data_IF_402625751586
#
_entry.id   IF_402625751586
#
_cell.length_a   1.000
_cell.length_b   1.000
_cell.length_c   1.000
_cell.angle_alpha   90.00
_cell.angle_beta   90.00
_cell.angle_gamma   90.00
#
_symmetry.space_group_name_H-M   'P 1'
#
loop_
_entity.id
_entity.type
_entity.pdbx_description
1 polymer ?
#
# COMPACT_ATOMS: atom_id res chain seq x y z
N UNK A 1 15.02 -15.96 -3.08
CA UNK A 1 15.90 -15.91 -2.04
C UNK A 1 14.74 -15.41 -0.91
N UNK A 2 14.28 -16.33 0.30
CA UNK A 2 13.56 -15.70 1.33
C UNK A 2 14.09 -14.74 2.31
N UNK A 3 13.76 -14.22 3.24
CA UNK A 3 13.46 -12.66 4.18
C UNK A 3 14.64 -11.48 2.73
N UNK A 4 14.08 -11.32 1.85
CA UNK A 4 13.85 -10.72 0.69
C UNK A 4 13.07 -9.31 0.19
N UNK A 5 13.57 -8.61 -0.70
CA UNK A 5 12.61 -8.15 -1.67
C UNK A 5 12.96 -8.18 -2.94
N UNK A 6 12.13 -7.84 -4.13
CA UNK A 6 12.32 -7.74 -5.53
C UNK A 6 11.68 -6.39 -6.20
N UNK A 7 12.11 -6.14 -7.19
CA UNK A 7 10.92 -5.45 -8.10
C UNK A 7 10.14 -6.02 -8.53
N UNK A 8 8.57 -5.79 -9.15
CA UNK A 8 7.57 -6.24 -9.55
C UNK A 8 6.87 -6.03 -10.46
N UNK A 9 6.66 -6.55 -11.76
CA UNK A 9 6.10 -5.54 -12.90
C UNK A 9 4.72 -5.38 -12.98
N UNK A 10 4.44 -3.93 -12.89
CA UNK A 10 3.31 -3.26 -12.46
C UNK A 10 1.99 -4.25 -13.15
N UNK A 11 2.30 -4.89 -14.53
CA UNK A 11 0.94 -5.67 -15.19
C UNK A 11 0.60 -6.76 -14.09
N UNK A 12 1.61 -7.01 -13.13
CA UNK A 12 0.56 -8.30 -12.47
C UNK A 12 -0.27 -8.08 -11.68
N UNK A 13 -0.60 -6.94 -11.26
CA UNK A 13 -1.86 -6.47 -10.45
C UNK A 13 -3.06 -6.44 -11.45
N UNK A 14 -4.21 -6.43 -10.75
CA UNK A 14 -5.32 -6.26 -11.47
C UNK A 14 -6.22 -4.56 -11.14
N UNK A 15 -6.42 -3.96 -12.01
CA UNK A 15 -6.97 -2.59 -11.60
C UNK A 15 -8.40 -2.29 -12.56
N UNK A 16 -8.79 -1.37 -12.25
CA UNK A 16 -9.58 -1.36 -13.21
C UNK A 16 -9.40 -0.76 -14.25
N UNK A 17 -10.07 -1.77 -15.25
CA UNK A 17 -9.93 -1.56 -17.00
C UNK A 17 -10.49 -0.29 -17.33
N UNK A 18 -10.40 -0.24 -18.75
CA UNK A 18 -11.46 0.90 -19.77
C UNK A 18 -12.84 0.89 -19.50
N UNK A 19 -13.17 -0.43 -19.55
CA UNK A 19 -14.75 -0.94 -19.46
C UNK A 19 -15.47 -0.87 -18.32
N UNK A 20 -15.11 -0.67 -16.65
CA UNK A 20 -15.27 -1.45 -15.60
C UNK A 20 -16.72 -0.62 -15.50
N UNK A 21 -16.76 0.61 -15.70
CA UNK A 21 -17.95 0.98 -15.33
C UNK A 21 -19.28 0.15 -16.07
N UNK A 22 -19.01 -0.55 -17.21
CA UNK A 22 -20.30 -1.23 -17.59
C UNK A 22 -19.43 -2.84 -17.06
N UNK A 23 -18.71 -3.33 -17.03
CA UNK A 23 -18.72 -4.86 -17.00
C UNK A 23 -18.26 -5.14 -15.20
N UNK A 24 -17.93 -3.75 -14.68
CA UNK A 24 -17.40 -4.36 -13.24
C UNK A 24 -16.15 -4.96 -13.20
N UNK A 25 -15.07 -5.79 -14.50
CA UNK A 25 -14.08 -6.55 -14.70
C UNK A 25 -12.36 -5.42 -14.45
N UNK A 26 -12.06 -6.05 -13.85
CA UNK A 26 -10.47 -5.71 -13.31
C UNK A 26 -9.75 -6.28 -14.73
N UNK A 27 -9.29 -5.39 -15.18
CA UNK A 27 -7.39 -6.11 -16.46
C UNK A 27 -6.14 -6.05 -15.40
N UNK A 28 -5.44 -6.38 -16.14
CA UNK A 28 -4.04 -6.64 -15.96
C UNK A 28 -3.65 -4.68 -16.00
N UNK A 29 -2.84 -4.07 -14.77
CA UNK A 29 -2.33 -2.85 -15.26
C UNK A 29 -1.94 -2.30 -16.23
N UNK A 30 -1.22 -1.14 -16.91
CA UNK A 30 -0.35 -1.01 -17.61
C UNK A 30 0.86 -1.24 -17.13
N UNK A 31 2.00 -1.45 -17.88
CA UNK A 31 3.29 -1.59 -17.23
C UNK A 31 4.73 -0.64 -17.25
N UNK A 32 3.75 0.27 -16.68
CA UNK A 32 4.51 1.19 -15.71
C UNK A 32 3.58 1.34 -14.35
N UNK A 33 4.31 2.25 -13.40
CA UNK A 33 4.26 2.41 -12.14
C UNK A 33 5.03 4.18 -12.17
N UNK A 34 4.68 5.13 -11.54
CA UNK A 34 5.08 6.37 -11.11
C UNK A 34 5.91 6.15 -10.06
N UNK A 35 6.35 5.07 -9.52
CA UNK A 35 7.32 5.57 -8.47
C UNK A 35 7.65 3.59 -8.42
N UNK A 36 9.17 3.81 -8.80
CA UNK A 36 10.19 2.13 -8.61
C UNK A 36 10.72 2.08 -7.43
N UNK A 37 10.85 0.74 -6.34
CA UNK A 37 11.48 0.33 -5.25
C UNK A 37 12.81 0.22 -5.39
N UNK A 38 13.48 0.76 -4.26
CA UNK A 38 15.46 0.60 -3.86
C UNK A 38 15.37 0.05 -3.54
N UNK A 39 14.85 -0.03 -1.98
CA UNK A 39 14.99 -0.54 -0.70
C UNK A 39 13.86 -0.79 0.03
N UNK A 40 13.91 -1.75 0.74
CA UNK A 40 13.08 -2.14 2.27
C UNK A 40 13.60 -2.32 3.73
N UNK A 41 12.88 -1.43 4.07
CA UNK A 41 13.50 -2.10 6.00
C UNK A 41 12.31 -2.84 6.62
N UNK A 42 12.62 -3.55 7.61
CA UNK A 42 11.48 -4.51 8.05
C UNK A 42 11.90 -3.97 10.05
N UNK A 43 11.00 -3.71 10.75
CA UNK A 43 11.70 -3.49 11.98
C UNK A 43 10.12 -4.11 12.61
N UNK A 44 10.91 -3.84 14.06
CA UNK A 44 9.84 -4.01 15.47
C UNK A 44 9.93 -3.30 16.12
N UNK A 45 8.34 -2.59 16.65
CA UNK A 45 8.47 -1.13 17.59
C UNK A 45 7.25 -1.80 18.65
N UNK A 46 7.16 -1.07 19.54
CA UNK A 46 6.49 -1.38 21.06
C UNK A 46 5.46 -0.23 20.25
N UNK A 47 5.28 0.45 20.01
CA UNK A 47 4.63 1.77 19.65
C UNK A 47 4.47 1.87 18.16
N UNK A 48 3.99 2.69 17.44
CA UNK A 48 3.77 3.07 16.17
C UNK A 48 4.60 3.84 16.12
N UNK A 49 5.77 4.05 14.96
CA UNK A 49 6.57 4.98 14.31
C UNK A 49 5.54 5.83 13.23
N UNK A 50 5.45 6.99 13.30
CA UNK A 50 5.13 7.65 12.34
C UNK A 50 5.81 8.36 11.83
N UNK A 51 5.36 9.16 10.80
CA UNK A 51 6.62 9.97 9.68
C UNK A 51 7.74 9.23 9.87
N UNK A 52 8.28 8.07 9.64
CA UNK A 52 10.11 7.27 9.67
C UNK A 52 10.80 7.65 9.21
N UNK A 53 10.77 8.38 8.24
CA UNK A 53 11.54 9.19 7.09
C UNK A 53 12.49 10.63 7.93
N UNK A 54 11.74 10.66 9.44
CA UNK A 54 12.60 11.64 10.36
C UNK A 54 13.86 11.12 11.02
N UNK A 55 13.89 9.68 10.55
CA UNK A 55 14.82 8.81 11.49
C UNK A 55 15.35 8.24 10.67
N UNK A 56 15.64 7.98 9.78
CA UNK A 56 16.18 7.65 8.00
C UNK A 56 17.23 8.42 7.29
N UNK A 57 18.16 7.73 7.19
CA UNK A 57 19.25 8.56 6.41
C UNK A 57 18.68 8.51 4.53
N UNK A 58 17.90 8.87 3.89
CA UNK A 58 17.64 9.16 2.97
C UNK A 58 18.14 9.31 1.73
N UNK A 59 18.90 9.10 0.31
CA UNK A 59 19.15 9.12 -0.35
C UNK A 59 18.95 11.00 -1.16
N UNK A 60 20.52 11.33 -0.97
CA UNK A 60 19.70 13.06 -1.43
C UNK A 60 20.04 12.65 -3.31
N UNK A 61 18.35 13.41 -3.59
CA UNK A 61 18.27 12.74 -5.26
C UNK A 61 18.20 14.46 -5.70
N UNK A 62 19.03 15.19 -6.45
CA UNK A 62 18.94 16.33 -7.15
C UNK A 62 17.35 16.47 -7.48
N UNK A 63 16.64 17.54 -6.73
CA UNK A 63 15.50 17.91 -6.73
C UNK A 63 15.24 18.56 -8.38
N UNK A 64 14.66 18.04 -9.08
CA UNK A 64 14.73 18.45 -10.34
C UNK A 64 12.60 18.72 -11.11
N UNK A 65 12.29 18.65 -10.15
CA UNK A 65 10.60 18.76 -10.23
C UNK A 65 9.18 19.36 -9.40
N UNK A 66 8.38 19.33 -9.57
CA UNK A 66 7.21 19.84 -8.89
C UNK A 66 6.79 18.64 -7.77
N UNK A 67 7.60 17.48 -8.09
CA UNK A 67 7.05 16.23 -6.86
C UNK A 67 8.16 15.86 -6.85
N UNK A 68 7.84 15.12 -5.30
CA UNK A 68 8.94 13.94 -4.43
C UNK A 68 9.38 13.32 -5.46
N UNK A 69 11.05 13.18 -5.36
CA UNK A 69 11.34 12.40 -6.21
C UNK A 69 11.61 10.59 -5.39
N UNK A 70 10.74 11.13 -4.06
CA UNK A 70 10.95 9.83 -2.70
C UNK A 70 9.45 9.66 -2.38
N UNK A 71 9.37 8.54 -2.65
CA UNK A 71 8.15 8.02 -1.99
C UNK A 71 8.21 6.67 -0.65
N UNK A 72 7.75 7.35 0.38
CA UNK A 72 8.11 6.10 1.37
C UNK A 72 6.89 5.74 1.65
N UNK A 73 6.56 4.29 1.42
CA UNK A 73 5.45 3.73 2.54
C UNK A 73 5.68 2.73 3.65
N UNK A 74 5.37 3.33 4.78
CA UNK A 74 5.43 2.31 5.52
C UNK A 74 3.83 1.73 6.69
N UNK A 75 4.28 0.69 5.88
CA UNK A 75 3.46 -0.22 6.42
C UNK A 75 3.60 -0.70 8.14
N UNK A 76 2.07 -0.31 8.79
CA UNK A 76 2.43 -0.53 9.88
C UNK A 76 1.20 -1.40 10.37
N UNK A 77 1.88 -2.81 10.89
CA UNK A 77 1.20 -3.64 10.94
C UNK A 77 0.88 -4.54 12.39
N UNK A 78 -0.19 -4.26 13.18
CA UNK A 78 -0.22 -4.95 14.74
C UNK A 78 0.31 -6.64 14.91
N UNK A 79 1.05 -6.69 15.83
CA UNK A 79 1.67 -8.00 16.06
C UNK A 79 0.19 -8.69 17.11
N UNK A 80 -0.58 -7.92 18.14
CA UNK A 80 -1.67 -8.28 19.21
C UNK A 80 -2.72 -8.75 18.28
N UNK A 81 -3.57 -9.22 18.69
CA UNK A 81 -4.50 -10.25 18.14
C UNK A 81 -5.78 -9.15 17.82
N UNK A 82 -6.82 -9.24 17.16
CA UNK A 82 -7.65 -8.55 16.84
C UNK A 82 -8.89 -8.60 17.76
N UNK A 83 -9.53 -7.10 18.33
CA UNK A 83 -10.20 -7.24 19.38
C UNK A 83 -11.44 -6.66 18.48
N UNK A 84 -12.28 -6.99 18.51
CA UNK A 84 -13.94 -6.36 18.38
C UNK A 84 -13.57 -4.84 18.91
N UNK A 85 -13.77 -4.59 20.57
CA UNK A 85 -13.87 -3.47 20.90
C UNK A 85 -12.20 -2.99 20.98
N UNK A 86 -11.92 -2.33 20.19
CA UNK A 86 -10.14 -2.05 20.77
C UNK A 86 -10.81 -0.66 20.89
N UNK A 87 -10.06 0.09 21.70
CA UNK A 87 -9.93 1.04 22.59
C UNK A 87 -8.65 1.57 22.01
N UNK A 88 -7.18 0.61 21.81
CA UNK A 88 -6.20 0.66 21.86
C UNK A 88 -5.58 0.60 20.52
N UNK A 89 -5.15 1.44 19.92
CA UNK A 89 -4.79 1.24 17.99
C UNK A 89 -2.95 1.67 18.22
N UNK A 90 -2.20 2.44 19.23
CA UNK A 90 -1.08 2.07 19.11
C UNK A 90 -0.60 1.18 20.17
N UNK A 91 0.47 0.03 19.64
CA UNK A 91 1.03 -0.79 20.32
C UNK A 91 2.16 -1.81 19.23
N UNK A 92 2.21 -2.96 20.44
CA UNK A 92 3.36 -3.48 19.31
C UNK A 92 2.83 -3.94 18.05
N UNK A 93 3.81 -3.99 17.38
CA UNK A 93 3.60 -3.93 15.45
C UNK A 93 5.42 -4.70 15.17
N UNK A 94 4.54 -4.60 13.82
CA UNK A 94 5.96 -4.53 12.40
C UNK A 94 5.96 -3.91 11.60
N UNK A 95 6.97 -2.97 11.13
CA UNK A 95 6.49 -1.66 10.18
C UNK A 95 7.31 -1.95 8.95
N UNK A 96 6.60 -2.16 7.86
CA UNK A 96 7.56 -2.52 6.64
C UNK A 96 7.34 -1.27 5.62
N UNK A 97 9.01 -0.55 5.98
CA UNK A 97 9.45 0.75 5.16
C UNK A 97 9.68 0.86 3.91
N UNK A 98 9.09 1.02 2.87
CA UNK A 98 9.00 0.38 1.61
C UNK A 98 9.44 2.55 0.59
N UNK A 99 10.85 2.22 0.02
CA UNK A 99 11.45 3.12 -0.55
C UNK A 99 11.31 3.40 -2.02
N UNK A 100 10.54 4.12 -2.38
CA UNK A 100 10.35 4.06 -3.87
C UNK A 100 10.77 5.33 -4.05
N UNK A 101 11.42 5.49 -5.62
CA UNK A 101 12.05 6.51 -6.52
C UNK A 101 11.13 7.11 -8.02
N UNK A 102 11.12 7.82 -7.74
CA UNK A 102 9.85 8.57 -9.33
C UNK A 102 10.41 7.98 -10.56
N UNK A 103 9.80 7.42 -11.30
CA UNK A 103 10.38 7.11 -12.34
C UNK A 103 10.87 8.30 -13.63
N UNK A 104 11.72 7.95 -14.34
CA UNK A 104 12.45 8.88 -15.13
C UNK A 104 11.39 8.92 -16.21
N UNK A 105 10.38 8.19 -16.49
CA UNK A 105 9.14 7.74 -17.42
C UNK A 105 8.11 8.33 -16.97
N UNK A 106 7.81 9.36 -15.94
CA UNK A 106 6.51 9.74 -15.51
C UNK A 106 5.85 10.45 -16.36
N UNK A 107 7.02 11.83 -16.63
CA UNK A 107 5.89 12.78 -17.58
C UNK A 107 5.60 11.97 -18.57
N UNK A 108 5.58 10.70 -19.08
CA UNK A 108 4.72 10.03 -20.40
C UNK A 108 3.53 9.21 -19.76
N UNK A 109 3.05 9.07 -18.57
CA UNK A 109 2.35 8.55 -17.94
C UNK A 109 0.78 9.40 -18.17
N UNK A 110 -0.06 8.78 -18.02
CA UNK A 110 -1.30 9.66 -18.31
C UNK A 110 -1.43 11.09 -17.68
N UNK A 111 -1.85 11.73 -18.58
CA UNK A 111 -1.97 12.91 -17.77
C UNK A 111 -3.24 13.38 -16.95
N UNK A 112 -4.15 12.59 -16.32
CA UNK A 112 -5.40 12.50 -15.87
C UNK A 112 -4.27 11.43 -14.02
N UNK A 113 -3.64 10.96 -14.88
CA UNK A 113 -2.66 9.98 -13.44
C UNK A 113 -2.27 11.52 -12.87
N UNK A 114 -1.31 12.06 -13.61
CA UNK A 114 -0.22 13.04 -12.97
C UNK A 114 -1.04 13.81 -11.99
N UNK A 115 -2.46 14.22 -13.05
CA UNK A 115 -3.30 14.78 -12.35
C UNK A 115 -3.58 14.69 -10.52
N UNK A 116 -3.66 13.35 -10.72
CA UNK A 116 -4.24 12.49 -9.56
C UNK A 116 -2.86 12.25 -8.34
N UNK A 117 -1.76 12.48 -9.15
CA UNK A 117 -0.93 12.24 -7.87
C UNK A 117 -0.21 13.48 -7.61
N UNK A 118 -0.49 14.70 -8.14
CA UNK A 118 -1.06 16.16 -7.54
C UNK A 118 -1.30 16.68 -6.42
N UNK A 119 -2.39 15.61 -7.18
CA UNK A 119 -4.19 16.08 -5.84
C UNK A 119 -3.99 15.10 -4.74
N UNK A 120 -3.14 14.41 -4.64
CA UNK A 120 -2.77 13.46 -3.49
C UNK A 120 -1.91 14.03 -3.34
N UNK A 121 -1.31 14.37 -3.31
CA UNK A 121 0.00 15.34 -2.50
C UNK A 121 -0.14 16.49 -2.02
N UNK A 122 -0.92 17.32 -2.89
CA UNK A 122 -1.71 18.48 -2.23
C UNK A 122 -2.63 18.35 -1.29
N UNK A 123 -2.95 17.23 -0.87
CA UNK A 123 -4.48 17.10 -0.28
C UNK A 123 -5.12 17.61 -0.34
N UNK A 124 -5.62 17.57 -1.54
CA UNK A 124 -6.92 18.20 -1.82
C UNK A 124 -8.30 17.02 -2.11
N UNK A 125 -9.40 18.04 -2.08
CA UNK A 125 -10.37 17.37 -1.50
C UNK A 125 -11.21 17.48 -2.67
N UNK A 126 -12.79 16.31 -2.90
CA UNK A 126 -13.28 16.36 -4.05
C UNK A 126 -14.83 16.39 -3.90
N UNK A 127 -15.49 16.78 -4.38
CA UNK A 127 -17.48 16.54 -4.25
C UNK A 127 -17.82 15.16 -4.70
N UNK A 128 -17.99 14.34 -4.38
CA UNK A 128 -19.30 12.86 -4.69
C UNK A 128 -20.16 13.45 -4.54
N UNK A 129 -21.23 13.08 -5.87
CA UNK A 129 -22.49 12.66 -5.33
C UNK A 129 -23.15 11.94 -4.26
N UNK A 130 -23.30 12.25 -3.78
CA UNK A 130 -24.43 11.07 -2.32
C UNK A 130 -25.76 11.54 -2.22
N UNK A 131 -26.09 10.87 -2.04
CA UNK A 131 -27.70 11.22 -1.41
C UNK A 131 -27.88 10.92 -0.28
N UNK A 132 -28.63 11.68 0.79
CA UNK A 132 -29.30 13.06 0.02
C UNK A 132 -28.66 14.33 -0.11
N UNK A 133 -27.43 14.13 0.12
CA UNK A 133 -26.75 15.38 -0.13
C UNK A 133 -25.17 14.85 -0.72
N UNK A 134 -24.37 15.70 -1.39
CA UNK A 134 -23.12 16.18 -2.20
C UNK A 134 -22.38 16.09 -0.68
N UNK A 135 -21.37 14.99 -0.97
CA UNK A 135 -19.96 14.89 0.28
C UNK A 135 -19.05 15.23 -0.65
N UNK A 136 -18.15 16.08 0.23
CA UNK A 136 -17.05 16.71 0.23
C UNK A 136 -15.78 15.55 0.90
N UNK A 137 -15.16 14.82 0.20
CA UNK A 137 -14.20 13.61 0.29
C UNK A 137 -13.05 14.19 -0.14
N UNK A 138 -11.84 13.80 1.08
CA UNK A 138 -10.16 14.13 1.11
C UNK A 138 -9.94 13.03 -0.43
N UNK A 139 -9.36 13.61 -1.27
CA UNK A 139 -9.02 13.11 -2.39
C UNK A 139 -7.72 11.77 -2.27
N UNK A 140 -7.53 11.66 -1.30
CA UNK A 140 -6.45 10.81 -0.32
C UNK A 140 -7.40 9.72 -0.23
N UNK A 141 -8.77 9.35 0.19
CA UNK A 141 -9.35 8.04 -0.01
C UNK A 141 -9.33 7.50 -1.40
N UNK A 142 -9.25 8.26 -2.14
CA UNK A 142 -8.55 7.43 -3.59
C UNK A 142 -7.58 6.50 -3.86
N UNK A 143 -6.86 6.76 -2.79
CA UNK A 143 -5.43 5.22 -2.77
C UNK A 143 -6.18 4.12 -2.55
N UNK A 144 -5.33 3.12 -3.16
CA UNK A 144 -6.25 1.83 -2.59
C UNK A 144 -4.98 0.82 -2.95
N UNK A 145 -4.93 -0.31 -1.89
CA UNK A 145 -4.11 -0.76 -1.41
C UNK A 145 -3.82 -2.15 -2.50
N UNK A 146 -3.26 -2.63 -3.18
CA UNK A 146 -3.24 -3.95 -3.77
C UNK A 146 -2.19 -4.99 -3.20
N UNK A 147 -3.02 -6.06 -2.43
CA UNK A 147 -1.96 -7.03 -2.11
C UNK A 147 -2.24 -8.40 -2.42
N UNK A 148 -1.19 -9.23 -2.90
CA UNK A 148 -1.39 -10.13 -3.50
C UNK A 148 -0.51 -11.65 -2.75
N UNK A 149 -1.29 -12.54 -2.31
CA UNK A 149 0.04 -13.58 -2.04
C UNK A 149 0.28 -14.75 -3.42
N UNK A 150 1.77 -14.99 -4.11
CA UNK A 150 1.98 -15.58 -5.17
C UNK A 150 1.89 -16.69 -5.29
N UNK A 151 2.62 -17.41 -3.96
CA UNK A 151 2.53 -18.34 -4.64
C UNK A 151 1.13 -19.48 -3.14
N UNK A 152 -0.03 -19.18 -3.35
CA UNK A 152 -1.19 -19.48 -2.42
C UNK A 152 -1.28 -20.90 -2.86
N UNK A 153 -0.59 -21.65 -4.03
CA UNK A 153 -0.64 -23.45 -4.21
C UNK A 153 0.49 -23.75 -3.69
N UNK A 154 1.78 -23.43 -3.85
CA UNK A 154 2.52 -23.93 -2.65
C UNK A 154 2.25 -23.61 -0.73
N UNK A 155 1.28 -23.21 -0.05
CA UNK A 155 0.97 -22.53 1.12
C UNK A 155 0.86 -23.69 1.73
N UNK A 156 0.83 -24.38 2.90
CA UNK A 156 0.85 -25.62 3.69
C UNK A 156 -1.12 -24.85 4.19
N UNK A 157 -2.14 -24.48 3.16
CA UNK A 157 -3.52 -24.30 3.52
C UNK A 157 -4.64 -25.34 3.93
N UNK A 158 -5.11 -25.49 5.05
CA UNK A 158 -6.52 -26.01 4.50
C UNK A 158 -7.44 -25.89 3.45
N UNK A 159 -8.62 -26.43 3.14
CA UNK A 159 -9.24 -26.08 1.90
C UNK A 159 -10.15 -24.62 2.41
N UNK A 160 -10.27 -24.79 3.53
CA UNK A 160 -11.25 -23.55 4.17
C UNK A 160 -10.19 -22.45 4.12
N UNK A 161 -9.17 -22.31 4.44
CA UNK A 161 -8.14 -21.50 4.37
C UNK A 161 -8.03 -21.24 2.83
N UNK A 162 -7.37 -21.75 1.79
CA UNK A 162 -7.17 -21.96 0.60
C UNK A 162 -8.59 -20.95 -0.38
N UNK A 163 -9.65 -21.37 0.18
CA UNK A 163 -10.82 -20.44 0.01
C UNK A 163 -10.85 -19.26 0.28
N UNK A 164 -10.57 -19.10 1.33
CA UNK A 164 -10.02 -17.49 1.89
C UNK A 164 -9.35 -16.77 1.17
N UNK A 165 -8.18 -17.02 0.90
CA UNK A 165 -6.97 -16.94 0.78
C UNK A 165 -7.47 -15.99 -0.76
N UNK A 166 -7.70 -17.18 -1.69
CA UNK A 166 -8.27 -17.19 -3.05
C UNK A 166 -9.65 -16.44 -3.11
N UNK A 167 -10.31 -15.78 -2.21
CA UNK A 167 -11.40 -15.24 -2.23
C UNK A 167 -10.97 -13.64 -1.98
N UNK A 168 -9.72 -13.29 -1.29
CA UNK A 168 -9.39 -11.93 -0.69
C UNK A 168 -8.45 -11.27 -1.48
N UNK A 169 -7.34 -12.38 -2.27
CA UNK A 169 -6.61 -12.59 -3.09
C UNK A 169 -6.65 -10.92 -3.89
N UNK A 170 -6.04 -10.26 -4.36
CA UNK A 170 -6.34 -9.21 -5.22
C UNK A 170 -7.14 -8.23 -5.17
N UNK A 171 -8.51 -8.28 -3.73
CA UNK A 171 -9.48 -7.84 -3.60
C UNK A 171 -8.43 -6.15 -2.81
N UNK A 172 -9.15 -5.58 -3.22
CA UNK A 172 -8.86 -4.03 -2.53
C UNK A 172 -9.28 -4.24 -1.06
N UNK A 173 -8.47 -4.02 -0.12
CA UNK A 173 -8.97 -3.59 1.43
C UNK A 173 -8.94 -2.01 1.78
N UNK A 174 -10.50 -2.44 2.07
CA UNK A 174 -11.29 -1.48 2.69
C UNK A 174 -10.41 -0.98 3.68
N UNK A 175 -9.43 0.63 3.51
CA UNK A 175 -8.75 1.53 4.43
C UNK A 175 -9.63 2.42 4.05
N UNK A 176 -10.16 2.81 5.40
CA UNK A 176 -11.09 4.30 4.84
C UNK A 176 -10.91 4.91 6.74
N UNK A 177 -10.52 6.00 7.03
CA UNK A 177 -9.43 6.50 6.43
C UNK A 177 -8.11 6.54 7.62
N UNK A 178 -7.27 6.18 7.33
CA UNK A 178 -6.51 5.56 8.40
C UNK A 178 -4.83 5.94 7.67
N UNK A 179 -4.92 6.44 6.71
CA UNK A 179 -3.36 6.06 6.37
C UNK A 179 -3.26 8.62 6.62
N UNK A 180 -1.74 8.51 7.08
CA UNK A 180 -1.22 9.41 7.61
C UNK A 180 -0.72 10.11 6.16
N UNK A 181 -0.16 11.26 6.03
CA UNK A 181 0.70 11.50 4.54
C UNK A 181 1.29 12.28 5.25
N UNK A 182 2.92 12.29 4.95
CA UNK A 182 3.42 13.48 5.63
C UNK A 182 4.73 14.05 4.29
N UNK A 183 4.60 15.32 4.14
CA UNK A 183 5.35 15.97 3.35
C UNK A 183 6.92 16.22 3.80
N UNK A 184 7.96 15.98 2.95
CA UNK A 184 9.12 16.37 3.48
C UNK A 184 9.94 17.40 2.46
N UNK A 185 11.19 17.85 2.27
CA UNK A 185 11.73 18.12 1.59
C UNK A 185 11.87 17.49 0.03
N UNK A 186 12.26 16.24 0.19
CA UNK A 186 12.22 15.57 -1.33
C UNK A 186 11.09 14.62 -1.21
N UNK A 187 10.51 14.15 -0.33
CA UNK A 187 9.65 12.61 -0.28
C UNK A 187 8.28 13.37 0.41
N UNK A 188 7.69 12.32 -0.03
CA UNK A 188 6.28 11.83 0.46
C UNK A 188 6.37 10.55 1.03
N UNK A 189 5.57 10.72 2.67
CA UNK A 189 5.48 9.44 3.14
C UNK A 189 4.16 9.06 3.30
N UNK A 190 4.01 8.39 3.16
CA UNK A 190 2.52 7.13 3.06
C UNK A 190 2.69 6.29 4.41
N UNK A 191 1.79 6.56 5.49
CA UNK A 191 1.84 5.68 6.89
C UNK A 191 0.64 4.88 6.50
N UNK A 192 0.29 3.66 6.53
CA UNK A 192 -0.64 2.93 6.21
C UNK A 192 -0.81 2.16 7.64
N UNK A 193 -1.67 2.94 8.25
CA UNK A 193 -2.01 2.18 9.68
C UNK A 193 -2.95 0.92 9.90
N UNK A 194 -2.39 -0.30 9.84
CA UNK A 194 -2.90 -1.61 9.80
C UNK A 194 -3.65 -1.64 11.29
N UNK A 195 -3.45 -1.19 12.05
CA UNK A 195 -4.24 -1.27 13.79
C UNK A 195 -5.46 -0.47 13.37
N UNK A 196 -5.80 0.56 12.48
CA UNK A 196 -7.20 1.16 13.03
C UNK A 196 -7.95 0.48 11.57
N UNK A 197 -7.39 -0.85 10.99
CA UNK A 197 -7.82 -1.43 9.58
C UNK A 197 -9.00 -2.42 10.36
N UNK A 198 -10.20 -2.34 9.50
CA UNK A 198 -11.74 -3.26 9.91
C UNK A 198 -10.95 -4.49 10.64
N UNK A 199 -12.01 -5.01 12.10
CA UNK A 199 -12.15 -6.31 12.59
C UNK A 199 -11.63 -7.62 11.60
N UNK A 200 -12.18 -7.32 10.06
CA UNK A 200 -12.11 -7.96 9.53
C UNK A 200 -11.09 -8.64 8.94
N UNK A 201 -10.43 -7.28 8.40
CA UNK A 201 -8.92 -7.36 7.73
C UNK A 201 -7.81 -7.70 8.95
N UNK A 202 -7.59 -6.73 10.32
CA UNK A 202 -6.55 -7.32 11.42
C UNK A 202 -6.87 -8.66 11.53
N UNK A 203 -8.16 -9.42 11.87
CA UNK A 203 -8.25 -10.61 12.24
C UNK A 203 -7.69 -11.56 11.03
N UNK A 204 -7.92 -11.50 9.66
CA UNK A 204 -7.01 -12.02 8.71
C UNK A 204 -5.58 -11.97 8.48
N UNK A 205 -5.18 -10.85 8.55
CA UNK A 205 -3.92 -10.53 8.89
C UNK A 205 -3.41 -11.51 10.24
N UNK A 206 -3.97 -10.86 11.10
CA UNK A 206 -3.18 -12.11 12.07
C UNK A 206 -2.72 -13.58 12.25
N UNK A 207 -4.08 -14.30 11.18
CA UNK A 207 -4.55 -15.33 11.19
C UNK A 207 -3.07 -15.77 10.28
N UNK A 208 -2.70 -15.21 8.96
CA UNK A 208 -1.68 -15.11 8.05
C UNK A 208 -0.40 -14.61 8.59
N UNK A 209 0.07 -14.25 9.48
CA UNK A 209 1.04 -13.29 10.10
C UNK A 209 2.16 -14.61 9.74
N UNK A 210 1.79 -15.25 10.74
CA UNK A 210 3.06 -16.24 11.00
C UNK A 210 3.37 -17.33 9.62
N UNK A 211 2.72 -17.29 8.82
CA UNK A 211 3.20 -17.61 7.78
C UNK A 211 3.36 -16.57 6.31
N UNK A 212 3.95 -15.57 7.22
CA UNK A 212 4.92 -14.46 5.88
C UNK A 212 6.42 -14.77 5.65
N UNK A 213 6.81 -16.08 6.68
CA UNK A 213 8.10 -16.93 6.10
C UNK A 213 7.77 -17.39 4.75
N UNK A 214 7.03 -18.13 4.88
CA UNK A 214 6.83 -18.69 3.79
C UNK A 214 5.91 -18.30 2.15
N UNK A 215 5.67 -17.26 2.78
CA UNK A 215 4.83 -16.27 1.80
C UNK A 215 5.80 -15.24 0.69
N UNK A 216 5.42 -15.52 -0.57
CA UNK A 216 5.89 -14.68 -1.36
C UNK A 216 4.73 -13.04 -2.04
N UNK A 217 4.26 -11.98 -1.53
CA UNK A 217 3.92 -11.08 -1.28
C UNK A 217 4.05 -10.08 -2.33
N UNK A 218 3.19 -9.44 -3.01
CA UNK A 218 3.18 -8.50 -4.15
C UNK A 218 2.25 -7.15 -3.29
N UNK A 219 3.18 -6.41 -3.08
CA UNK A 219 2.39 -5.27 -2.46
C UNK A 219 2.38 -4.00 -3.51
N UNK A 220 1.32 -3.41 -3.91
CA UNK A 220 1.63 -1.90 -4.67
C UNK A 220 0.24 -1.32 -4.27
N UNK A 221 0.57 -0.10 -4.65
CA UNK A 221 -0.67 1.19 -4.31
C UNK A 221 -1.35 2.00 -5.95
N UNK A 222 -2.39 1.89 -5.87
CA UNK A 222 -2.97 2.70 -7.14
C UNK A 222 -3.96 3.94 -6.29
N UNK A 223 -4.39 4.79 -7.32
CA UNK A 223 -5.46 5.55 -7.49
C UNK A 223 -6.64 5.31 -7.95
N UNK A 224 -7.95 5.38 -7.10
CA UNK A 224 -8.64 5.11 -7.86
C UNK A 224 -9.86 5.85 -8.66
N UNK A 225 -9.87 5.57 -9.93
CA UNK A 225 -10.23 6.06 -11.06
C UNK A 225 -11.94 6.16 -10.76
N UNK A 226 -12.69 7.42 -10.79
CA UNK A 226 -14.49 7.43 -10.37
C UNK A 226 -14.75 7.60 -11.92
N UNK A 227 -14.27 8.20 -12.45
CA UNK A 227 -14.76 8.40 -14.31
C UNK A 227 -14.19 7.35 -15.42
N UNK A 228 -14.50 7.27 -16.44
CA UNK A 228 -14.51 6.35 -17.64
C UNK A 228 -13.13 6.74 -18.16
N UNK A 229 -13.21 8.23 -18.37
CA UNK A 229 -11.46 9.24 -18.68
C UNK A 229 -10.33 9.00 -18.19
N UNK A 230 -10.69 8.50 -16.51
CA UNK A 230 -9.67 8.16 -15.64
C UNK A 230 -9.18 6.85 -15.59
N UNK A 231 -9.78 5.86 -16.56
CA UNK A 231 -9.62 4.73 -16.56
C UNK A 231 -8.52 4.03 -17.62
N UNK A 232 -7.86 3.12 -17.82
CA UNK A 232 -7.06 2.31 -16.92
C UNK A 232 -6.96 3.18 -15.46
N UNK A 233 -6.98 2.02 -14.68
CA UNK A 233 -6.18 2.96 -13.59
C UNK A 233 -4.81 2.79 -13.23
N UNK A 234 -3.45 3.07 -13.17
CA UNK A 234 -2.06 3.02 -13.33
C UNK A 234 -1.53 3.04 -12.05
N UNK A 235 -0.41 1.93 -11.58
CA UNK A 235 -0.18 1.60 -10.39
C UNK A 235 0.72 2.74 -9.99
N UNK A 236 0.61 3.28 -8.95
CA UNK A 236 1.52 4.28 -7.85
C UNK A 236 2.89 3.64 -8.20
N UNK A 237 3.09 2.79 -7.13
CA UNK A 237 4.19 1.53 -6.90
C UNK A 237 3.83 0.18 -6.54
N UNK A 238 4.66 -0.65 -6.46
CA UNK A 238 4.61 -1.90 -6.38
C UNK A 238 6.23 -2.31 -5.76
N UNK A 239 5.85 -3.19 -5.02
CA UNK A 239 7.07 -4.51 -4.44
C UNK A 239 7.33 -5.62 -4.14
N UNK A 240 8.06 -6.51 -4.61
CA UNK A 240 7.30 -7.76 -3.94
C UNK A 240 8.28 -7.92 -2.71
N UNK A 241 7.97 -8.79 -1.45
CA UNK A 241 8.10 -9.00 -0.28
C UNK A 241 8.23 -10.66 -0.25
N UNK A 242 9.13 -11.28 0.12
CA UNK A 242 9.57 -12.59 0.09
C UNK A 242 9.75 -13.09 1.11
N UNK A 243 9.11 -13.84 1.94
CA UNK A 243 9.52 -15.39 3.12
C UNK A 243 9.86 -14.35 3.71
N UNK A 244 9.28 -12.86 4.49
CA UNK A 244 9.75 -12.15 5.36
C UNK A 244 9.84 -12.74 7.03
N UNK A 245 10.33 -13.51 7.72
CA UNK A 245 10.34 -14.26 8.89
C UNK A 245 10.71 -13.02 9.96
N UNK A 246 9.92 -12.52 10.90
CA UNK A 246 9.84 -11.18 11.55
C UNK A 246 10.99 -11.60 12.71
N UNK A 247 10.62 -12.71 12.96
CA UNK A 247 11.77 -13.42 14.20
C UNK A 247 13.01 -13.23 14.28
N UNK A 248 13.35 -12.89 13.21
CA UNK A 248 14.94 -12.37 12.81
C UNK A 248 15.20 -11.07 13.03
N UNK A 249 14.31 -10.20 13.46
CA UNK A 249 14.47 -8.90 13.30
C UNK A 249 14.77 -8.22 14.86
N UNK A 250 15.28 -7.34 15.02
CA UNK A 250 15.33 -6.80 16.47
C UNK A 250 14.09 -5.90 16.76
N UNK A 251 13.64 -5.65 18.18
CA UNK A 251 12.92 -4.67 18.16
C UNK A 251 13.68 -3.37 18.68
N UNK A 252 13.21 -2.21 17.84
CA UNK A 252 13.55 -0.86 18.35
C UNK A 252 13.20 -0.91 19.41
N UNK A 253 14.07 -0.55 20.67
CA UNK A 253 13.90 0.15 21.79
C UNK A 253 13.52 1.35 21.77
N UNK A 254 12.53 1.96 21.76
CA UNK A 254 12.16 3.48 21.61
C UNK A 254 12.38 3.80 23.42
N UNK A 255 13.36 4.68 23.69
CA UNK A 255 13.86 5.39 24.92
C UNK A 255 13.51 6.80 25.16
#
# INVERSE_FOLDING_TARGET
MFDSWSQVDPNTFRVRGKNYFRDKKKDFAPNHAAYHPFGCDVFLSQQKINHISRFVELPTINSCGKLPNLLIVNVQVPLYPAALFQSETDGEGISFVLYFKLSERYSELPSHFQDHVRRLIDDEVEKVKGFPMDAIVPFRERLKILGRVVNVEDLPLSAAERKLMTAYNEKPVLSRPQHEFYLGENYLEIDLDMHRFSYISRKGFHTFFDRLKLCVLDFGLTIQGNKPEELPEVILCCMRLSGIDYTNYHQLVVH
#
